data_IF_784647173767
#
_entry.id   IF_784647173767
#
_cell.length_a   1.000
_cell.length_b   1.000
_cell.length_c   1.000
_cell.angle_alpha   90.00
_cell.angle_beta   90.00
_cell.angle_gamma   90.00
#
_symmetry.space_group_name_H-M   'P 1'
#
loop_
_entity.id
_entity.type
_entity.pdbx_description
1 polymer ?
#
# COMPACT_ATOMS: atom_id res chain seq x y z
N UNK A 1 8.88 -4.81 15.67
CA UNK A 1 8.86 -3.55 15.98
C UNK A 1 8.67 -2.81 14.98
N UNK A 2 7.67 -2.30 14.23
CA UNK A 2 7.18 -1.46 13.04
C UNK A 2 8.21 -0.21 13.11
N UNK A 3 8.80 0.44 12.09
CA UNK A 3 9.57 1.75 12.47
C UNK A 3 8.18 2.31 11.50
N UNK A 4 7.15 3.09 12.25
CA UNK A 4 6.60 4.03 11.27
C UNK A 4 7.05 5.23 10.16
N UNK A 5 6.62 5.05 9.58
CA UNK A 5 7.07 6.35 7.99
C UNK A 5 6.28 7.04 7.40
N UNK A 6 6.23 8.42 7.29
CA UNK A 6 5.63 9.50 6.29
C UNK A 6 6.16 8.96 5.28
N UNK A 7 5.05 9.49 3.92
CA UNK A 7 5.34 9.15 2.80
C UNK A 7 6.71 9.68 2.46
N UNK A 8 7.03 11.02 2.55
CA UNK A 8 8.23 11.64 2.31
C UNK A 8 9.48 10.59 2.89
N UNK A 9 9.64 10.02 4.18
CA UNK A 9 10.50 9.08 3.91
C UNK A 9 10.86 7.93 3.46
N UNK A 10 9.57 7.10 3.02
CA UNK A 10 9.44 6.04 2.74
C UNK A 10 9.80 6.13 1.18
N UNK A 11 9.91 7.40 0.84
CA UNK A 11 10.62 7.84 -1.11
C UNK A 11 12.16 8.32 -0.25
N UNK A 12 12.65 8.58 0.72
CA UNK A 12 14.00 8.93 0.81
C UNK A 12 14.82 7.89 1.12
N UNK A 13 14.27 6.39 1.68
CA UNK A 13 15.15 5.67 2.22
C UNK A 13 14.67 4.42 1.62
N UNK A 14 16.03 3.80 0.72
CA UNK A 14 16.11 2.69 0.65
C UNK A 14 15.25 1.35 0.67
N UNK A 15 14.14 0.86 0.29
CA UNK A 15 13.00 0.38 0.79
C UNK A 15 11.71 -0.19 -0.52
N UNK A 16 11.73 -1.17 -0.20
CA UNK A 16 10.38 -1.66 -0.96
C UNK A 16 9.38 -1.73 -1.22
N UNK A 17 8.50 -0.66 -0.11
CA UNK A 17 7.47 -0.08 -0.11
C UNK A 17 6.21 -0.38 -1.07
N UNK A 18 6.66 0.46 -1.54
CA UNK A 18 5.90 0.75 -3.02
C UNK A 18 6.04 -0.28 -4.16
N UNK A 19 7.05 -1.09 -4.37
CA UNK A 19 7.08 -2.06 -5.04
C UNK A 19 5.96 -3.04 -4.72
N UNK A 20 6.15 -3.36 -3.05
CA UNK A 20 5.19 -4.88 -2.58
C UNK A 20 3.97 -4.45 -2.68
N UNK A 21 3.87 -2.91 -2.60
CA UNK A 21 1.98 -2.28 -2.43
C UNK A 21 1.54 -2.40 -4.14
N UNK A 22 2.35 -2.08 -4.77
CA UNK A 22 2.05 -2.24 -6.35
C UNK A 22 1.80 -3.97 -6.76
N UNK A 23 2.12 -4.63 -6.23
CA UNK A 23 2.68 -6.30 -6.24
C UNK A 23 1.44 -6.86 -5.90
N UNK A 24 0.69 -6.00 -5.04
CA UNK A 24 -1.02 -6.55 -4.37
C UNK A 24 -1.64 -5.76 -5.15
N UNK A 25 -1.70 -4.86 -5.49
CA UNK A 25 -2.62 -3.66 -6.55
C UNK A 25 -2.89 -4.80 -7.93
N UNK A 26 -1.70 -5.24 -8.50
CA UNK A 26 -1.88 -6.21 -9.39
C UNK A 26 -2.14 -7.35 -9.42
N UNK A 27 -2.26 -8.26 -8.20
CA UNK A 27 -2.75 -9.71 -7.25
C UNK A 27 -3.96 -9.39 -7.83
N UNK A 28 -4.59 -8.14 -7.04
CA UNK A 28 -5.78 -7.43 -7.03
C UNK A 28 -6.40 -7.29 -8.22
N UNK A 29 -5.54 -7.40 -9.46
CA UNK A 29 -6.28 -6.46 -10.63
C UNK A 29 -7.08 -5.70 -10.79
N UNK A 30 -6.52 -5.00 -10.04
CA UNK A 30 -6.65 -3.49 -9.62
C UNK A 30 -5.85 -2.43 -10.60
N UNK A 31 -7.03 -1.46 -11.27
CA UNK A 31 -6.13 0.28 -11.99
C UNK A 31 -5.49 0.63 -11.44
N UNK A 32 -5.28 0.73 -10.17
CA UNK A 32 -4.46 1.90 -9.12
C UNK A 32 -4.81 1.72 -7.64
N UNK A 33 -4.24 2.07 -7.12
CA UNK A 33 -4.66 2.30 -5.43
C UNK A 33 -5.91 2.64 -5.12
N UNK A 34 -6.90 3.45 -5.63
CA UNK A 34 -7.83 3.99 -5.27
C UNK A 34 -9.18 2.99 -5.57
N UNK A 35 -9.08 2.08 -6.82
CA UNK A 35 -9.37 0.73 -6.61
C UNK A 35 -9.46 0.04 -6.29
N UNK A 36 -7.74 -0.15 -5.50
CA UNK A 36 -7.58 -1.44 -5.01
C UNK A 36 -8.10 -1.23 -3.30
N UNK A 37 -8.26 0.29 -2.73
CA UNK A 37 -8.87 0.74 -1.37
C UNK A 37 -10.20 0.11 -1.60
N UNK A 38 -11.25 0.26 -2.48
CA UNK A 38 -12.46 0.29 -3.03
C UNK A 38 -12.63 -1.52 -3.01
N UNK A 39 -12.19 -2.19 -3.11
CA UNK A 39 -12.24 -3.40 -3.53
C UNK A 39 -12.02 -4.35 -2.34
N UNK A 40 -10.75 -3.84 -1.62
CA UNK A 40 -10.24 -4.87 -0.70
C UNK A 40 -11.22 -4.21 0.78
N UNK A 41 -11.80 -3.24 0.60
CA UNK A 41 -12.53 -2.47 2.05
C UNK A 41 -13.90 -2.70 1.87
N UNK A 42 -14.57 -3.54 1.02
CA UNK A 42 -16.08 -3.86 0.41
C UNK A 42 -16.86 -4.61 1.68
N UNK A 43 -15.82 -5.44 1.94
CA UNK A 43 -16.40 -6.43 2.88
C UNK A 43 -16.00 -6.03 4.30
N UNK A 44 -14.84 -5.59 4.59
CA UNK A 44 -14.32 -5.76 5.68
C UNK A 44 -13.25 -4.37 6.18
N UNK A 45 -12.39 -4.57 7.73
CA UNK A 45 -11.66 -3.18 7.94
C UNK A 45 -10.35 -3.68 7.47
N UNK A 46 -10.19 -5.06 7.55
CA UNK A 46 -8.70 -5.57 7.71
C UNK A 46 -8.21 -6.40 6.93
N UNK A 47 -7.60 -6.00 6.36
CA UNK A 47 -7.02 -7.33 4.87
C UNK A 47 -5.37 -7.48 5.58
N UNK A 48 -5.46 -9.32 5.42
CA UNK A 48 -4.10 -9.64 5.41
C UNK A 48 -3.71 -10.67 4.15
N UNK A 49 -2.19 -10.14 3.55
CA UNK A 49 -1.46 -10.90 2.33
C UNK A 49 -0.70 -11.70 2.60
N UNK A 50 -0.71 -12.98 2.56
CA UNK A 50 0.06 -13.85 3.08
C UNK A 50 0.89 -14.82 1.78
N UNK A 51 2.10 -15.22 2.18
CA UNK A 51 2.85 -16.25 1.33
C UNK A 51 3.02 -17.42 2.32
N UNK A 52 2.29 -18.50 1.93
CA UNK A 52 1.85 -19.44 2.96
C UNK A 52 1.26 -19.04 3.99
N UNK A 53 1.96 -19.20 5.48
CA UNK A 53 1.95 -18.79 6.55
C UNK A 53 1.87 -17.63 6.92
N UNK A 54 2.63 -17.01 6.46
CA UNK A 54 3.26 -15.53 6.63
C UNK A 54 2.97 -14.57 5.98
N UNK A 55 2.12 -13.69 7.11
CA UNK A 55 1.75 -12.05 6.75
C UNK A 55 2.79 -11.27 5.90
N UNK A 56 2.65 -10.97 4.80
CA UNK A 56 3.66 -10.22 3.82
C UNK A 56 3.26 -8.88 3.89
N UNK A 57 2.06 -8.82 4.11
CA UNK A 57 1.45 -7.46 3.86
C UNK A 57 0.15 -7.05 4.67
N UNK A 58 -0.49 -6.21 5.17
CA UNK A 58 -1.66 -5.64 5.70
C UNK A 58 -2.24 -4.50 5.59
N UNK A 59 -3.35 -4.28 5.48
CA UNK A 59 -3.99 -3.01 5.01
C UNK A 59 -5.18 -2.55 6.18
N UNK A 60 -5.17 -1.88 7.58
CA UNK A 60 -6.40 -1.82 7.94
C UNK A 60 -7.13 -0.38 7.91
N UNK A 61 -8.15 -0.41 8.02
CA UNK A 61 -9.47 0.91 7.93
C UNK A 61 -9.86 0.94 8.74
N UNK A 62 -9.87 2.55 9.80
CA UNK A 62 -10.75 2.84 11.23
C UNK A 62 -11.62 3.51 10.40
N UNK A 63 -12.78 3.76 11.70
CA UNK A 63 -13.94 4.13 11.50
C UNK A 63 -13.91 5.42 11.12
N UNK A 64 -12.55 6.40 11.20
CA UNK A 64 -12.55 8.20 10.45
C UNK A 64 -11.72 8.01 9.15
N UNK A 65 -12.30 6.67 8.43
CA UNK A 65 -11.50 6.39 6.77
C UNK A 65 -9.63 6.36 7.11
N UNK A 66 -9.54 6.60 8.20
CA UNK A 66 -7.85 6.45 7.88
C UNK A 66 -7.11 4.48 7.43
N UNK A 67 -6.45 4.79 6.53
CA UNK A 67 -5.87 3.60 6.32
C UNK A 67 -4.34 3.54 6.44
N UNK A 68 -4.10 2.14 7.50
CA UNK A 68 -2.97 2.25 8.14
C UNK A 68 -2.71 0.48 7.07
N UNK A 69 -1.15 1.20 6.29
CA UNK A 69 -0.56 -0.27 5.49
C UNK A 69 0.43 -0.40 6.27
N UNK A 70 0.62 -1.73 6.50
CA UNK A 70 1.85 -2.46 6.71
C UNK A 70 2.45 -3.57 5.60
N UNK A 71 4.23 -3.31 5.49
CA UNK A 71 4.67 -4.33 5.20
C UNK A 71 5.61 -4.70 6.35
N UNK A 72 4.95 -5.86 5.75
CA UNK A 72 5.51 -7.47 7.27
C UNK A 72 7.22 -7.18 6.91
N UNK A 73 7.54 -7.11 5.24
CA UNK A 73 8.78 -7.76 4.84
C UNK A 73 9.81 -6.69 5.47
N UNK A 74 9.31 -5.47 4.92
CA UNK A 74 10.17 -4.04 5.48
C UNK A 74 10.02 -3.26 6.70
N UNK A 75 9.18 -4.04 7.47
CA UNK A 75 8.73 -4.02 8.79
C UNK A 75 8.58 -2.33 8.46
N UNK A 76 7.78 -1.78 8.15
CA UNK A 76 7.36 -0.08 7.86
C UNK A 76 6.07 -0.21 8.13
N UNK A 77 5.39 0.72 8.76
CA UNK A 77 4.04 0.97 8.54
C UNK A 77 4.04 2.42 8.41
N UNK A 78 2.66 2.62 7.46
CA UNK A 78 2.19 4.30 6.84
C UNK A 78 0.65 4.03 7.39
N UNK A 79 0.20 5.37 7.73
CA UNK A 79 -0.55 6.07 8.04
C UNK A 79 -1.22 6.89 7.58
N UNK A 80 -2.69 6.31 6.36
CA UNK A 80 -2.72 7.23 5.06
C UNK A 80 -4.42 8.41 6.01
N UNK A 81 -4.13 9.53 6.00
CA UNK A 81 -5.33 10.04 6.37
C UNK A 81 -5.56 10.84 4.37
N UNK A 82 -6.52 11.62 4.33
CA UNK A 82 -7.28 11.57 2.79
C UNK A 82 -6.14 12.47 2.03
N UNK A 83 -5.16 13.35 2.72
CA UNK A 83 -4.44 14.08 2.21
C UNK A 83 -3.00 12.64 1.26
N UNK A 84 -2.62 12.46 2.48
CA UNK A 84 -1.82 11.03 2.19
C UNK A 84 -2.41 10.05 1.13
N UNK A 85 -3.48 9.94 1.06
CA UNK A 85 -3.52 8.85 0.47
C UNK A 85 -4.12 9.34 -0.71
N UNK A 86 -4.19 10.69 -1.39
CA UNK A 86 -4.24 11.49 -2.42
C UNK A 86 -2.90 10.75 -3.01
N UNK A 87 -1.91 11.70 -2.36
CA UNK A 87 -0.11 11.44 -2.68
C UNK A 87 0.14 9.93 -3.00
N UNK A 88 -0.37 9.27 -1.94
CA UNK A 88 0.03 8.01 -2.58
C UNK A 88 -0.23 7.44 -3.12
N UNK A 89 -1.81 7.35 -4.00
CA UNK A 89 -2.19 7.37 -5.14
C UNK A 89 -1.12 7.68 -6.48
N UNK A 90 -1.09 9.17 -6.76
CA UNK A 90 -0.16 9.43 -7.38
C UNK A 90 1.38 9.05 -7.58
N UNK A 91 1.80 8.71 -6.12
CA UNK A 91 3.12 7.79 -6.55
C UNK A 91 2.93 6.24 -6.98
N UNK A 92 1.82 5.53 -6.88
CA UNK A 92 1.60 4.34 -7.09
C UNK A 92 1.27 4.51 -8.86
N UNK A 93 0.60 5.54 -9.29
CA UNK A 93 0.18 6.24 -10.69
C UNK A 93 1.41 6.10 -11.13
N UNK A 94 2.32 7.07 -11.04
CA UNK A 94 3.76 7.51 -11.26
C UNK A 94 4.46 5.77 -11.76
N UNK A 95 4.59 5.38 -10.64
CA UNK A 95 5.24 3.96 -10.59
C UNK A 95 4.31 3.00 -11.27
N UNK A 96 3.52 2.74 -12.28
CA UNK A 96 2.56 1.61 -12.91
C UNK A 96 3.11 2.29 -14.21
N UNK A 97 3.34 3.71 -14.78
CA UNK A 97 3.25 4.62 -15.71
C UNK A 97 4.82 4.03 -15.99
N UNK A 98 5.76 4.88 -15.03
CA UNK A 98 7.46 3.91 -14.70
C UNK A 98 7.88 2.44 -16.02
N UNK A 99 7.03 1.54 -14.96
CA UNK A 99 6.55 0.32 -15.06
C UNK A 99 6.43 -0.18 -16.21
N UNK A 100 5.11 0.13 -16.66
CA UNK A 100 4.77 -0.16 -18.29
C UNK A 100 5.36 0.51 -19.60
N UNK A 101 6.12 1.81 -19.08
CA UNK A 101 6.92 2.09 -20.13
C UNK A 101 8.40 1.66 -20.28
N UNK A 102 8.63 0.79 -19.44
CA UNK A 102 9.78 -0.34 -19.36
C UNK A 102 9.63 -1.77 -20.11
N UNK A 103 8.56 -2.03 -20.70
CA UNK A 103 7.55 -2.92 -21.81
C UNK A 103 7.62 -2.52 -23.30
#
# INVERSE_FOLDING_TARGET
MYKRFSLAEVKSIQNNFIQNLYSNIKKERCLGLMDFFKKIFRDGSDIYYCNRTEVNFSCSKTEKDIIILRDEKEKIEVILDEENKKELHNIIKNFIIKKEKQF
#
